data_IF_917322555817
#
_entry.id   IF_917322555817
#
_cell.length_a   1.000
_cell.length_b   1.000
_cell.length_c   1.000
_cell.angle_alpha   90.00
_cell.angle_beta   90.00
_cell.angle_gamma   90.00
#
_symmetry.space_group_name_H-M   'P 1'
#
loop_
_entity.id
_entity.type
_entity.pdbx_description
1 polymer ?
#
# COMPACT_ATOMS: atom_id res chain seq x y z
N UNK A 1 -1.92 -9.64 2.89
CA UNK A 1 -1.44 -9.47 4.18
C UNK A 1 -1.20 -8.44 5.32
N UNK A 2 -0.69 -8.30 6.25
CA UNK A 2 -0.56 -7.04 6.89
C UNK A 2 0.68 -6.35 6.58
N UNK A 3 0.47 -5.08 6.51
CA UNK A 3 2.01 -4.42 5.90
C UNK A 3 2.36 -3.87 7.33
N UNK A 4 1.81 -3.59 7.91
CA UNK A 4 2.28 -2.68 9.26
C UNK A 4 1.16 -3.16 10.85
N UNK A 5 1.89 -3.91 11.12
CA UNK A 5 1.55 -4.73 12.38
C UNK A 5 0.83 -3.73 13.70
N UNK A 6 1.75 -2.60 13.46
CA UNK A 6 1.80 -1.85 14.80
C UNK A 6 0.34 -0.83 14.67
N UNK A 7 -0.35 -0.70 13.90
CA UNK A 7 -1.22 0.22 12.87
C UNK A 7 -2.51 -0.33 12.00
N UNK A 8 -2.17 -2.26 12.10
CA UNK A 8 -3.06 -2.98 11.85
C UNK A 8 -3.77 -2.43 10.03
N UNK A 9 -2.19 -1.69 9.40
CA UNK A 9 -2.35 -1.49 7.73
C UNK A 9 -1.89 -3.28 7.06
N UNK A 10 -3.09 -3.50 6.30
CA UNK A 10 -2.95 -4.48 5.35
C UNK A 10 -2.64 -3.95 3.91
N UNK A 11 -1.92 -5.08 3.14
CA UNK A 11 -1.84 -4.70 2.00
C UNK A 11 -2.67 -4.40 0.95
N UNK A 12 -3.73 -4.21 0.77
CA UNK A 12 -5.05 -3.96 0.09
C UNK A 12 -5.36 -2.70 0.70
N UNK A 13 -5.63 -1.55 1.88
CA UNK A 13 -5.29 -0.56 2.27
C UNK A 13 -4.28 0.39 1.71
N UNK A 14 -2.92 -0.47 1.49
CA UNK A 14 -1.84 0.80 0.83
C UNK A 14 -1.81 0.40 -0.81
N UNK A 15 -2.58 -0.83 -1.33
CA UNK A 15 -2.78 -0.61 -2.58
C UNK A 15 -4.11 0.40 -2.63
N UNK A 16 -5.17 0.43 -2.45
CA UNK A 16 -6.34 2.08 -2.36
C UNK A 16 -5.33 2.79 -2.36
N UNK A 17 -4.60 3.44 -1.47
CA UNK A 17 -3.92 4.38 -1.99
C UNK A 17 -2.83 4.76 -1.98
N UNK A 18 -2.21 3.92 -3.10
CA UNK A 18 -0.98 3.79 -4.12
C UNK A 18 -2.19 4.35 -5.33
N UNK A 19 -3.36 3.40 -5.66
CA UNK A 19 -4.22 3.58 -6.52
C UNK A 19 -4.44 5.07 -6.83
N UNK A 20 -4.77 5.87 -5.45
CA UNK A 20 -5.13 7.40 -5.24
C UNK A 20 -4.20 7.84 -5.67
N UNK A 21 -2.79 7.47 -6.10
CA UNK A 21 -2.00 8.56 -6.25
C UNK A 21 -0.87 8.66 -5.27
N UNK A 22 -0.65 7.82 -3.87
CA UNK A 22 0.20 7.69 -3.81
C UNK A 22 1.97 7.55 -4.16
N UNK A 23 2.57 8.07 -3.80
CA UNK A 23 3.71 7.79 -4.91
C UNK A 23 5.42 7.25 -3.72
N UNK A 24 4.79 7.74 -2.24
CA UNK A 24 6.04 7.20 -1.25
C UNK A 24 4.99 6.58 -0.31
N UNK A 25 6.26 5.70 0.64
CA UNK A 25 6.35 5.76 1.91
C UNK A 25 5.41 6.36 2.99
N UNK A 26 5.95 7.33 2.94
CA UNK A 26 5.86 8.48 3.59
C UNK A 26 4.43 9.13 3.53
N UNK A 27 3.71 9.30 2.03
CA UNK A 27 2.29 9.44 1.61
C UNK A 27 1.33 8.46 1.68
N UNK A 28 2.10 7.10 1.49
CA UNK A 28 0.93 5.57 2.35
C UNK A 28 0.77 5.80 3.71
N UNK A 29 1.36 6.42 4.34
CA UNK A 29 1.41 6.45 5.90
C UNK A 29 1.00 7.61 6.34
N UNK A 30 1.25 8.67 6.06
CA UNK A 30 0.44 9.87 6.53
C UNK A 30 -1.14 9.06 5.79
N UNK A 31 -1.15 8.92 4.49
CA UNK A 31 -2.84 8.92 3.71
C UNK A 31 -3.58 7.44 5.16
N UNK A 32 -3.79 7.08 6.10
CA UNK A 32 -3.38 5.61 6.54
C UNK A 32 -3.52 6.52 8.19
N UNK A 33 -3.37 7.41 8.23
CA UNK A 33 -3.20 8.13 9.88
C UNK A 33 -2.38 7.89 10.80
N UNK A 34 -1.37 7.13 10.28
CA UNK A 34 0.02 6.31 11.10
C UNK A 34 0.94 7.13 12.11
N UNK A 35 0.98 6.90 13.14
CA UNK A 35 1.69 7.73 13.88
C UNK A 35 3.17 6.75 13.99
N UNK A 36 3.76 7.64 14.32
CA UNK A 36 5.56 7.24 14.15
C UNK A 36 5.36 5.84 14.76
N UNK A 37 6.17 4.61 15.06
CA UNK A 37 6.28 3.00 14.90
C UNK A 37 7.75 2.53 14.70
N UNK A 38 7.75 1.15 14.66
CA UNK A 38 9.02 0.69 14.66
C UNK A 38 9.41 0.63 13.27
N UNK A 39 8.73 1.31 12.54
CA UNK A 39 9.26 1.45 10.76
C UNK A 39 9.18 0.30 9.69
N UNK A 40 9.20 -1.01 10.29
CA UNK A 40 9.31 -2.79 9.54
C UNK A 40 8.56 -2.50 8.44
N UNK A 41 7.38 -1.99 8.31
CA UNK A 41 6.64 -1.56 7.28
C UNK A 41 7.10 -0.69 6.12
N UNK A 42 8.45 0.17 5.97
CA UNK A 42 8.65 1.11 5.17
C UNK A 42 9.36 0.26 4.13
N UNK A 43 10.10 -1.11 4.06
CA UNK A 43 10.68 -1.37 3.09
C UNK A 43 9.26 -1.89 1.97
N UNK A 44 8.56 -2.90 2.61
CA UNK A 44 7.87 -3.41 1.97
C UNK A 44 6.68 -2.34 0.91
N UNK A 45 5.98 -1.42 1.93
CA UNK A 45 5.42 -0.34 1.51
C UNK A 45 6.39 0.04 -0.07
N UNK A 46 7.55 0.54 0.35
CA UNK A 46 8.54 0.66 -0.84
C UNK A 46 8.51 -0.36 -2.11
N UNK A 47 8.57 -1.62 -1.85
CA UNK A 47 8.11 -2.59 -2.87
C UNK A 47 7.02 -2.73 -3.15
N UNK A 48 5.93 -2.38 -2.85
CA UNK A 48 4.49 -2.05 -3.15
C UNK A 48 4.65 -1.62 -3.99
N UNK A 49 4.88 0.09 -3.67
CA UNK A 49 5.10 1.20 -4.84
C UNK A 49 5.90 1.01 -5.77
N UNK A 50 7.15 0.04 -5.92
CA UNK A 50 7.69 -0.11 -6.95
C UNK A 50 7.35 -1.20 -8.05
N UNK A 51 6.45 -2.37 -7.86
CA UNK A 51 5.66 -3.42 -8.01
C UNK A 51 4.41 -2.40 -8.70
N UNK A 52 3.96 -1.18 -8.44
CA UNK A 52 2.72 -1.04 -8.59
C UNK A 52 3.30 0.48 -9.96
N UNK A 53 4.13 1.16 -9.88
CA UNK A 53 5.27 2.03 -11.25
C UNK A 53 5.63 1.11 -12.03
N UNK A 54 5.85 -0.20 -12.15
CA UNK A 54 6.50 -1.46 -13.21
C UNK A 54 5.38 -1.68 -14.50
N UNK A 55 4.55 -1.03 -13.74
CA UNK A 55 3.24 -1.52 -14.70
C UNK A 55 2.66 -2.64 -14.12
N UNK A 56 1.20 -2.92 -14.07
CA UNK A 56 0.78 -4.10 -13.72
C UNK A 56 1.23 -5.42 -14.39
N UNK A 57 1.49 -6.40 -14.14
CA UNK A 57 1.34 -7.50 -14.96
C UNK A 57 0.23 -8.11 -14.69
N UNK A 58 -0.51 -8.08 -16.18
CA UNK A 58 -1.89 -8.36 -16.28
C UNK A 58 -2.20 -10.04 -15.04
N UNK A 59 -2.79 -9.72 -14.04
CA UNK A 59 -3.61 -11.00 -13.89
C UNK A 59 -4.77 -10.12 -12.97
N UNK A 60 -5.95 -10.29 -13.60
CA UNK A 60 -7.69 -10.19 -13.02
C UNK A 60 -7.97 -9.26 -13.09
N UNK A 61 -8.26 -8.15 -13.51
CA UNK A 61 -9.59 -7.42 -13.15
C UNK A 61 -10.47 -8.34 -13.29
N UNK A 62 -10.85 -8.76 -12.54
CA UNK A 62 -12.81 -9.37 -12.09
C UNK A 62 -13.49 -8.99 -10.59
N UNK A 63 -14.92 -8.19 -10.65
CA UNK A 63 -15.83 -8.04 -9.76
C UNK A 63 -15.17 -7.38 -8.47
N UNK A 64 -16.27 -6.44 -7.72
CA UNK A 64 -17.73 -6.01 -8.17
C UNK A 64 -18.39 -4.50 -8.80
N UNK A 65 -18.65 -4.82 -10.04
CA UNK A 65 -20.00 -3.96 -9.71
C UNK A 65 -21.12 -4.64 -10.14
N UNK A 66 -22.32 -5.05 -9.60
CA UNK A 66 -23.36 -5.89 -9.54
C UNK A 66 -24.15 -5.53 -8.27
#
# INVERSE_FOLDING_TARGET
>A
MYVCVCHAVTEDVVREHVAAGACSAKEVRAACGMRPGCGSCVNRICAMLQESMAGPAPTEAVEAAA
#
